data_IF_041649430939
#
_entry.id   IF_041649430939
#
_cell.length_a   1.000
_cell.length_b   1.000
_cell.length_c   1.000
_cell.angle_alpha   90.00
_cell.angle_beta   90.00
_cell.angle_gamma   90.00
#
_symmetry.space_group_name_H-M   'P 1'
#
loop_
_entity.id
_entity.type
_entity.pdbx_description
1 polymer ?
#
# COMPACT_ATOMS: atom_id res chain seq x y z
N UNK A 1 15.62 42.72 60.35
CA UNK A 1 15.50 43.30 59.28
C UNK A 1 16.51 43.02 58.37
N UNK A 2 17.98 43.02 59.03
CA UNK A 2 19.05 42.58 57.63
C UNK A 2 19.06 41.65 57.27
N UNK A 3 18.66 40.45 57.56
CA UNK A 3 18.50 38.73 56.56
C UNK A 3 17.78 38.72 55.68
N UNK A 4 16.74 39.83 55.66
CA UNK A 4 15.41 39.30 54.27
C UNK A 4 16.06 40.08 53.33
N UNK A 5 17.05 41.08 53.33
CA UNK A 5 17.27 41.83 52.19
C UNK A 5 18.90 41.65 51.60
N UNK A 6 19.90 40.87 52.60
CA UNK A 6 20.70 40.22 51.81
C UNK A 6 20.17 38.71 50.99
N UNK A 7 19.47 37.98 51.29
CA UNK A 7 18.75 36.98 50.57
C UNK A 7 17.63 36.91 49.70
N UNK A 8 17.62 37.86 49.31
CA UNK A 8 16.61 38.29 48.31
C UNK A 8 17.21 38.16 47.38
N UNK A 9 18.10 38.20 46.81
CA UNK A 9 19.17 37.52 45.49
C UNK A 9 19.12 36.12 45.57
N UNK A 10 19.17 36.10 46.74
CA UNK A 10 19.46 34.22 46.81
C UNK A 10 17.99 33.16 46.55
N UNK A 11 16.99 33.86 47.21
CA UNK A 11 15.53 33.31 46.89
C UNK A 11 14.92 33.69 45.34
N UNK A 12 15.59 35.09 44.47
CA UNK A 12 15.48 34.82 43.31
C UNK A 12 15.91 33.85 42.15
N UNK A 13 17.24 33.74 42.76
CA UNK A 13 17.42 32.79 41.94
C UNK A 13 17.32 31.25 42.17
N UNK A 14 17.31 30.94 43.36
CA UNK A 14 16.40 29.67 43.70
C UNK A 14 15.03 29.39 42.64
N UNK A 15 14.03 30.97 42.79
CA UNK A 15 13.12 30.48 41.91
C UNK A 15 13.15 30.53 40.11
N UNK A 16 13.78 30.99 39.90
CA UNK A 16 14.48 31.03 38.77
C UNK A 16 15.18 29.80 38.64
N UNK A 17 15.96 29.06 39.21
CA UNK A 17 16.48 27.42 38.85
C UNK A 17 15.12 26.83 38.89
N UNK A 18 14.50 26.82 39.76
CA UNK A 18 12.89 25.74 39.71
C UNK A 18 12.35 26.08 38.25
N UNK A 19 11.93 27.40 37.70
CA UNK A 19 11.71 27.76 36.65
C UNK A 19 12.76 27.04 35.31
N UNK A 20 14.16 26.71 35.72
CA UNK A 20 14.82 26.06 34.99
C UNK A 20 15.08 24.88 34.85
N UNK A 21 14.53 24.20 35.61
CA UNK A 21 14.71 22.74 36.36
C UNK A 21 12.91 22.26 35.39
N UNK A 22 12.47 23.06 34.90
CA UNK A 22 10.85 23.16 34.45
C UNK A 22 11.38 23.50 33.11
N UNK A 23 12.55 23.35 32.37
CA UNK A 23 12.95 23.47 31.39
C UNK A 23 14.56 23.09 30.76
N UNK A 24 14.41 21.93 31.74
CA UNK A 24 15.48 20.81 31.37
C UNK A 24 14.70 19.74 30.79
N UNK A 25 14.35 19.90 29.35
CA UNK A 25 13.65 19.13 28.09
C UNK A 25 14.16 17.82 29.09
N UNK A 26 13.24 16.63 29.17
CA UNK A 26 13.33 15.21 29.28
C UNK A 26 14.36 14.33 28.38
N UNK A 27 15.81 14.61 28.46
CA UNK A 27 16.68 13.78 27.85
C UNK A 27 16.17 12.37 27.75
N UNK A 28 15.44 12.23 26.36
CA UNK A 28 15.25 10.76 26.07
C UNK A 28 15.91 10.48 25.25
N UNK A 29 16.91 9.23 25.61
CA UNK A 29 17.59 8.41 25.23
C UNK A 29 16.65 8.08 23.51
N UNK A 30 17.61 8.35 22.78
CA UNK A 30 16.69 8.05 20.95
C UNK A 30 17.57 6.81 20.83
N UNK A 31 17.20 5.92 20.09
CA UNK A 31 17.60 4.23 19.48
C UNK A 31 17.22 4.54 17.96
N UNK A 32 17.53 4.90 16.99
CA UNK A 32 17.77 4.70 15.33
C UNK A 32 18.22 3.23 15.63
N UNK A 33 16.79 2.50 15.32
CA UNK A 33 16.90 1.14 14.45
C UNK A 33 16.51 0.72 12.87
N UNK A 34 17.29 1.22 11.93
CA UNK A 34 17.38 0.76 10.79
C UNK A 34 17.89 -0.75 10.81
N UNK A 35 16.88 -1.78 11.16
CA UNK A 35 17.42 -3.12 10.85
C UNK A 35 16.85 -3.59 9.96
N UNK A 36 17.83 -3.70 8.64
CA UNK A 36 17.25 -4.85 7.38
C UNK A 36 18.24 -6.29 8.13
N UNK A 37 17.32 -6.72 8.99
CA UNK A 37 17.55 -8.37 9.09
C UNK A 37 17.28 -9.26 7.88
N UNK A 38 18.02 -10.13 7.36
CA UNK A 38 18.31 -11.10 6.36
C UNK A 38 18.00 -10.71 5.11
N UNK A 39 19.41 -10.20 4.87
CA UNK A 39 19.65 -9.46 3.37
C UNK A 39 20.35 -10.53 3.24
N UNK A 40 20.74 -11.43 1.87
CA UNK A 40 21.29 -11.65 0.89
C UNK A 40 22.54 -10.81 0.52
N UNK A 41 22.21 -9.81 0.24
CA UNK A 41 23.12 -9.08 -0.28
C UNK A 41 22.78 -7.42 -0.20
N UNK A 42 24.04 -6.61 0.42
CA UNK A 42 23.84 -5.17 0.64
C UNK A 42 22.97 -4.06 -0.27
N UNK A 43 22.57 -3.90 -0.75
CA UNK A 43 21.76 -3.17 -2.08
C UNK A 43 20.17 -2.13 -2.10
N UNK A 44 19.95 -2.10 0.06
CA UNK A 44 18.75 -0.89 0.29
C UNK A 44 19.48 -0.18 0.73
N UNK A 45 19.12 1.09 0.07
CA UNK A 45 19.56 2.40 0.85
C UNK A 45 18.30 3.35 0.59
N UNK A 46 17.28 3.17 1.89
CA UNK A 46 16.24 4.02 1.19
C UNK A 46 16.39 5.30 2.24
N UNK A 47 15.97 6.63 2.28
CA UNK A 47 16.24 7.72 3.00
C UNK A 47 14.20 7.76 3.56
N UNK A 48 13.82 8.15 4.34
CA UNK A 48 12.74 8.09 5.11
C UNK A 48 12.84 9.71 5.29
N UNK A 49 12.15 11.21 4.41
CA UNK A 49 12.17 11.76 4.71
C UNK A 49 10.77 12.79 5.17
N UNK A 50 10.77 13.53 6.17
CA UNK A 50 9.68 13.14 7.48
C UNK A 50 9.27 14.95 8.09
N UNK A 51 8.60 15.86 7.14
CA UNK A 51 8.10 17.00 7.23
C UNK A 51 6.50 17.44 7.98
N UNK A 52 6.48 18.11 8.64
CA UNK A 52 5.42 19.01 9.22
C UNK A 52 4.75 19.50 8.09
N UNK A 53 3.06 19.99 8.67
CA UNK A 53 1.99 20.79 7.86
C UNK A 53 3.01 21.83 6.78
N UNK A 54 3.73 22.29 7.39
CA UNK A 54 4.92 23.99 6.84
C UNK A 54 6.18 23.70 5.84
N UNK A 55 6.06 22.44 5.90
CA UNK A 55 7.18 21.40 5.22
C UNK A 55 8.49 21.61 5.99
N UNK A 56 8.51 21.54 7.20
CA UNK A 56 9.87 21.54 8.10
C UNK A 56 10.62 20.28 8.11
N UNK A 57 11.60 19.46 8.05
CA UNK A 57 11.67 18.36 8.47
C UNK A 57 12.10 17.92 9.65
N UNK A 58 11.08 17.26 10.25
CA UNK A 58 10.90 16.96 11.48
C UNK A 58 11.65 16.33 12.19
N UNK A 59 11.89 15.92 13.29
CA UNK A 59 12.95 14.77 13.71
C UNK A 59 11.59 13.85 14.42
N UNK A 60 12.25 12.83 15.10
CA UNK A 60 11.12 12.09 15.90
C UNK A 60 10.67 12.66 16.90
N UNK A 61 9.15 11.98 17.23
CA UNK A 61 8.41 11.86 18.19
C UNK A 61 7.77 13.52 18.71
N UNK A 62 7.88 14.50 18.28
CA UNK A 62 7.02 15.75 18.45
C UNK A 62 5.74 15.42 17.84
N UNK A 63 4.62 14.79 18.60
CA UNK A 63 3.46 15.44 18.16
C UNK A 63 2.58 15.93 19.72
N UNK A 64 2.37 16.94 18.84
CA UNK A 64 1.27 17.52 19.43
C UNK A 64 0.57 18.31 18.59
N UNK A 65 -0.81 17.86 18.82
CA UNK A 65 -2.25 18.44 18.56
C UNK A 65 -2.34 19.77 18.82
N UNK A 66 -2.10 20.26 19.36
CA UNK A 66 -2.45 21.54 19.50
C UNK A 66 -3.58 21.59 21.06
N UNK A 67 -3.68 22.71 21.28
CA UNK A 67 -4.48 23.07 22.28
C UNK A 67 -5.85 22.81 21.81
N UNK A 68 -5.91 23.49 20.63
CA UNK A 68 -7.34 23.58 19.62
C UNK A 68 -7.79 22.15 18.75
N UNK A 69 -7.66 20.98 19.50
CA UNK A 69 -8.37 19.65 19.05
C UNK A 69 -9.93 19.54 19.84
N UNK A 70 -10.88 19.67 18.96
CA UNK A 70 -11.70 19.65 19.81
C UNK A 70 -12.85 19.08 18.45
N UNK A 71 -13.52 17.97 19.74
CA UNK A 71 -14.67 16.66 18.63
C UNK A 71 -15.80 17.97 17.83
N UNK A 72 -15.81 17.39 16.19
CA UNK A 72 -16.19 18.47 15.73
C UNK A 72 -15.58 19.11 14.24
N UNK A 73 -14.17 19.29 14.48
CA UNK A 73 -13.70 19.80 14.12
C UNK A 73 -13.52 19.67 12.41
N UNK A 74 -13.05 19.88 11.78
CA UNK A 74 -12.54 19.80 10.48
C UNK A 74 -11.49 18.39 10.33
N UNK A 75 -11.26 17.12 9.63
CA UNK A 75 -10.00 16.50 9.78
C UNK A 75 -8.64 17.16 9.37
N UNK A 76 -7.97 16.91 10.18
CA UNK A 76 -6.40 17.99 9.88
C UNK A 76 -5.92 16.89 9.91
N UNK A 77 -4.80 17.38 8.66
CA UNK A 77 -3.91 16.81 8.17
C UNK A 77 -2.15 17.05 9.69
N UNK A 78 -2.41 15.86 10.24
CA UNK A 78 -1.24 15.96 11.59
C UNK A 78 0.26 15.71 11.07
N UNK A 79 0.24 14.93 9.73
CA UNK A 79 1.31 14.81 9.37
C UNK A 79 1.51 14.81 7.78
N UNK A 80 3.23 15.13 7.06
CA UNK A 80 3.34 14.34 5.58
C UNK A 80 4.69 14.07 5.47
N UNK A 81 4.97 12.74 4.66
CA UNK A 81 6.00 12.41 4.30
C UNK A 81 6.28 11.79 3.40
N UNK A 82 7.31 11.55 3.11
CA UNK A 82 8.11 11.13 1.74
C UNK A 82 8.79 10.12 1.70
N UNK A 83 8.06 8.77 1.07
CA UNK A 83 9.29 7.47 0.97
C UNK A 83 9.61 7.57 -0.55
N UNK A 84 11.31 7.92 -0.43
CA UNK A 84 12.31 7.63 -1.68
C UNK A 84 13.23 6.52 -1.55
N UNK A 85 12.19 6.21 -2.88
CA UNK A 85 13.19 4.77 -3.51
C UNK A 85 14.46 4.88 -4.56
N UNK A 86 15.06 6.54 -5.00
CA UNK A 86 15.79 6.69 -5.70
C UNK A 86 16.91 5.55 -5.88
N UNK A 87 17.48 5.03 -4.64
CA UNK A 87 18.50 4.47 -4.46
C UNK A 87 18.56 3.01 -3.96
N UNK A 88 17.19 2.46 -4.66
CA UNK A 88 17.28 1.40 -4.31
C UNK A 88 16.57 0.94 -5.77
N UNK A 89 17.25 -0.38 -5.81
CA UNK A 89 16.95 -1.29 -7.23
C UNK A 89 16.22 -2.58 -6.79
N UNK A 90 16.10 -3.30 -5.76
CA UNK A 90 15.18 -4.04 -5.75
C UNK A 90 13.74 -3.91 -5.32
N UNK A 91 12.88 -4.63 -5.61
CA UNK A 91 11.39 -4.47 -5.03
C UNK A 91 11.12 -4.77 -3.44
N UNK A 92 10.31 -3.44 -2.99
CA UNK A 92 10.34 -3.32 -1.79
C UNK A 92 8.54 -3.42 -1.22
N UNK A 93 8.61 -3.69 -0.13
CA UNK A 93 7.02 -3.69 0.51
C UNK A 93 7.48 -2.59 1.40
N UNK A 94 6.06 -1.77 1.53
CA UNK A 94 6.32 -0.94 3.17
C UNK A 94 5.19 -1.49 4.07
N UNK A 95 5.42 -1.70 5.27
CA UNK A 95 4.34 -1.80 6.42
C UNK A 95 4.36 -0.39 6.97
N UNK A 96 2.96 0.77 7.13
CA UNK A 96 3.22 1.84 7.77
C UNK A 96 2.56 1.65 8.83
N UNK A 97 3.00 1.78 10.10
CA UNK A 97 2.41 1.59 11.76
C UNK A 97 2.04 2.83 12.38
N UNK A 98 1.32 3.02 12.40
CA UNK A 98 0.54 4.08 13.53
C UNK A 98 0.45 3.52 14.80
N UNK A 99 1.04 3.95 15.65
CA UNK A 99 1.11 3.72 17.43
C UNK A 99 0.86 4.96 17.84
N UNK A 100 -0.76 4.99 18.22
CA UNK A 100 -1.36 6.10 19.56
C UNK A 100 -1.01 5.59 20.96
N UNK A 101 -0.82 6.46 21.59
CA UNK A 101 -0.55 6.77 23.25
C UNK A 101 -0.81 7.98 23.95
N UNK A 102 -0.63 7.59 25.16
CA UNK A 102 -1.40 9.01 25.98
C UNK A 102 -2.59 8.55 26.31
N UNK A 103 -3.27 9.49 26.83
CA UNK A 103 -4.41 9.61 27.67
C UNK A 103 -5.96 10.26 26.46
N UNK A 104 -5.33 10.89 25.30
CA UNK A 104 -6.33 10.76 24.29
C UNK A 104 -6.41 9.71 23.47
N UNK A 105 -5.50 8.97 23.41
CA UNK A 105 -6.16 8.05 22.63
C UNK A 105 -6.46 6.45 23.60
N UNK A 106 -6.67 6.71 24.57
CA UNK A 106 -6.86 5.65 25.72
C UNK A 106 -9.09 4.86 24.89
N UNK A 107 -8.37 3.73 25.80
CA UNK A 107 -10.25 2.77 25.13
C UNK A 107 -10.91 3.58 25.21
N UNK A 108 -11.45 3.19 24.18
CA UNK A 108 -13.05 4.13 23.58
C UNK A 108 -12.96 5.67 22.67
N UNK A 109 -11.39 5.74 22.68
CA UNK A 109 -11.52 7.38 22.18
C UNK A 109 -12.16 7.08 20.89
N UNK A 110 -12.73 8.58 20.57
CA UNK A 110 -13.39 8.80 19.12
C UNK A 110 -13.08 9.27 18.30
N UNK A 111 -11.32 9.28 18.25
CA UNK A 111 -10.51 9.27 17.25
C UNK A 111 -10.29 8.81 16.53
N UNK A 112 -10.20 9.25 14.98
CA UNK A 112 -9.97 7.79 14.05
C UNK A 112 -8.40 8.62 13.65
N UNK A 113 -7.28 7.71 13.09
CA UNK A 113 -5.97 7.55 12.40
C UNK A 113 -6.70 7.07 10.95
N UNK A 114 -6.52 8.22 9.68
CA UNK A 114 -5.97 7.36 8.76
C UNK A 114 -4.76 8.01 7.93
N UNK A 115 -4.38 7.04 6.84
CA UNK A 115 -3.51 7.56 6.15
C UNK A 115 -4.12 7.99 4.71
N UNK A 116 -3.56 8.18 4.48
CA UNK A 116 -3.67 9.45 2.61
C UNK A 116 -2.62 8.89 1.91
N UNK A 117 -2.29 8.35 0.51
CA UNK A 117 -0.92 8.12 -0.46
C UNK A 117 -1.76 9.74 -1.30
N UNK A 118 -0.61 10.55 -1.76
CA UNK A 118 -0.77 11.34 -3.34
C UNK A 118 -0.51 10.41 -4.41
N UNK A 119 -1.61 10.42 -5.25
CA UNK A 119 -1.36 9.64 -6.43
C UNK A 119 -2.18 10.66 -7.79
N UNK A 120 -1.22 10.92 -8.75
CA UNK A 120 -2.09 11.85 -9.61
C UNK A 120 -2.16 13.22 -9.08
N UNK A 121 -1.52 13.75 -7.96
CA UNK A 121 -2.03 14.56 -7.51
C UNK A 121 -3.42 14.83 -6.85
N UNK A 122 -3.80 13.29 -6.32
CA UNK A 122 -4.85 13.36 -5.44
C UNK A 122 -4.64 12.43 -4.09
N UNK A 123 -5.39 13.41 -3.08
CA UNK A 123 -5.24 12.19 -2.13
C UNK A 123 -5.91 11.15 -1.94
N UNK A 124 -5.80 10.02 -1.60
CA UNK A 124 -6.13 8.71 -1.62
C UNK A 124 -6.02 8.08 -0.17
N UNK A 125 -7.34 7.17 0.07
CA UNK A 125 -7.17 6.66 1.34
C UNK A 125 -6.42 5.25 1.10
N UNK A 126 -5.72 5.31 1.86
CA UNK A 126 -4.49 3.70 2.51
C UNK A 126 -4.99 3.33 3.30
N UNK A 127 -5.12 1.77 3.51
CA UNK A 127 -5.15 0.52 4.08
C UNK A 127 -4.09 0.85 4.65
N UNK A 128 -3.18 0.91 5.67
CA UNK A 128 -2.22 0.56 6.65
C UNK A 128 -2.37 0.09 7.27
N UNK A 129 -3.13 -0.99 7.39
CA UNK A 129 -3.19 -2.44 8.20
C UNK A 129 -2.27 -3.62 7.02
N UNK A 130 -2.50 -3.54 5.84
CA UNK A 130 -1.66 -3.98 5.18
C UNK A 130 -0.24 -3.88 4.75
N UNK A 131 0.45 -4.48 3.72
CA UNK A 131 1.34 -3.92 3.20
C UNK A 131 1.41 -3.46 1.93
N UNK A 132 2.05 -1.98 1.79
CA UNK A 132 1.62 -0.91 0.92
C UNK A 132 2.70 -1.09 -0.53
N UNK A 133 3.01 -1.79 -1.85
CA UNK A 133 3.30 -1.57 -2.58
C UNK A 133 3.90 -0.22 -3.35
N UNK A 134 4.91 0.06 -3.55
CA UNK A 134 5.48 1.11 -3.94
C UNK A 134 4.90 1.19 -5.43
N UNK A 135 4.77 1.79 -6.22
CA UNK A 135 4.20 2.25 -8.00
C UNK A 135 4.95 3.60 -8.48
N UNK A 136 5.68 4.11 -7.55
CA UNK A 136 6.74 5.08 -8.02
C UNK A 136 7.92 5.41 -6.93
N UNK A 137 9.04 6.02 -8.06
CA UNK A 137 10.50 5.96 -7.19
C UNK A 137 10.19 6.94 -5.93
N UNK A 138 9.24 8.38 -5.47
CA UNK A 138 9.00 9.33 -4.46
C UNK A 138 7.39 8.81 -4.47
N UNK A 139 6.91 8.71 -3.00
CA UNK A 139 5.64 8.73 -3.03
C UNK A 139 5.32 9.57 -1.87
N UNK A 140 4.14 10.97 -2.21
CA UNK A 140 4.21 11.21 -0.60
C UNK A 140 3.02 10.67 -0.18
N UNK A 141 3.09 10.96 1.69
CA UNK A 141 1.74 10.41 2.42
C UNK A 141 1.22 11.37 3.52
N UNK A 142 0.12 11.31 3.82
CA UNK A 142 -0.31 11.78 5.11
C UNK A 142 -0.91 11.31 5.81
N UNK A 143 -1.09 11.66 7.47
CA UNK A 143 -1.44 11.25 8.10
C UNK A 143 -2.79 11.56 8.66
N UNK A 144 -4.11 11.41 8.73
CA UNK A 144 -4.86 12.61 9.62
C UNK A 144 -5.78 12.22 10.30
N UNK A 145 -5.75 13.33 11.13
CA UNK A 145 -6.49 13.09 12.40
C UNK A 145 -8.41 13.40 12.40
N UNK A 146 -8.83 12.45 12.80
CA UNK A 146 -10.85 13.20 13.06
C UNK A 146 -11.19 13.09 14.15
N UNK A 147 -11.95 13.95 14.92
CA UNK A 147 -12.33 13.87 15.92
C UNK A 147 -14.08 14.19 15.75
N UNK A 148 -14.66 12.99 15.16
CA UNK A 148 -16.19 13.69 15.26
C UNK A 148 -16.62 13.26 16.82
N UNK A 149 -17.72 13.86 16.43
CA UNK A 149 -19.07 13.81 17.67
C UNK A 149 -19.50 12.73 18.23
N UNK A 150 -18.90 12.71 19.43
CA UNK A 150 -19.67 10.79 20.21
C UNK A 150 -20.35 11.51 21.81
N UNK A 151 -21.10 10.36 21.84
CA UNK A 151 -21.53 10.55 23.20
C UNK A 151 -20.34 10.53 24.69
N UNK A 152 -19.25 9.95 24.49
CA UNK A 152 -18.34 10.64 25.18
C UNK A 152 -17.24 11.22 25.20
N UNK A 153 -17.49 12.64 23.97
CA UNK A 153 -16.70 13.88 24.13
C UNK A 153 -15.91 14.19 25.24
N UNK A 154 -16.27 13.98 26.16
CA UNK A 154 -16.32 15.23 26.82
C UNK A 154 -15.15 14.16 28.20
N UNK A 155 -15.18 12.98 27.78
CA UNK A 155 -14.13 12.21 28.79
C UNK A 155 -13.06 12.10 28.28
N UNK A 156 -12.74 12.63 26.61
CA UNK A 156 -11.38 13.14 26.31
C UNK A 156 -11.43 14.44 26.26
N UNK A 157 -11.80 15.62 26.94
CA UNK A 157 -11.38 17.11 26.74
C UNK A 157 -10.25 17.42 27.68
N UNK A 158 -9.12 17.86 27.20
CA UNK A 158 -7.99 18.50 27.90
C UNK A 158 -7.18 17.10 27.95
N UNK A 159 -7.17 15.93 27.54
CA UNK A 159 -6.22 14.95 27.46
C UNK A 159 -5.62 15.16 26.04
N UNK A 160 -4.24 14.74 26.32
CA UNK A 160 -2.92 14.59 25.97
C UNK A 160 -3.15 13.07 24.89
N UNK A 161 -2.35 13.20 23.79
CA UNK A 161 -2.09 12.30 23.28
C UNK A 161 -0.88 12.17 22.17
N UNK A 162 0.09 11.26 21.63
CA UNK A 162 1.09 11.26 20.84
C UNK A 162 0.94 9.98 19.96
N UNK A 163 1.20 9.88 18.56
CA UNK A 163 1.63 8.97 17.91
C UNK A 163 2.46 8.73 17.15
N UNK A 164 3.55 7.62 17.51
CA UNK A 164 4.40 7.10 16.79
C UNK A 164 4.09 6.55 15.04
N UNK A 165 4.80 7.49 14.56
CA UNK A 165 4.74 6.68 12.49
C UNK A 165 6.02 5.51 12.67
N UNK A 166 5.75 4.75 12.18
CA UNK A 166 6.95 3.76 11.47
C UNK A 166 7.13 3.41 10.54
N UNK A 167 7.65 3.04 9.87
CA UNK A 167 8.00 2.79 8.32
C UNK A 167 8.47 2.12 8.28
N UNK A 168 8.12 0.67 7.83
CA UNK A 168 9.00 -0.33 7.65
C UNK A 168 9.11 -1.06 6.00
N UNK A 169 10.22 -1.04 5.49
CA UNK A 169 10.40 -0.85 4.49
C UNK A 169 11.27 -2.96 4.30
N UNK A 170 10.47 -3.83 3.56
CA UNK A 170 10.88 -5.03 3.72
C UNK A 170 11.18 -5.46 2.21
N UNK A 171 12.07 -5.64 1.93
CA UNK A 171 12.87 -6.34 0.71
C UNK A 171 12.06 -7.88 0.41
N UNK A 172 11.27 -7.69 -1.13
CA UNK A 172 10.54 -8.61 -1.46
C UNK A 172 11.65 -9.30 -2.79
N UNK A 173 11.71 -10.61 -2.81
CA UNK A 173 12.24 -11.49 -4.12
C UNK A 173 11.62 -10.86 -5.53
N UNK A 174 12.80 -10.52 -6.57
CA UNK A 174 12.36 -10.29 -7.63
C UNK A 174 11.30 -11.04 -8.21
N UNK A 175 11.13 -12.08 -7.89
CA UNK A 175 10.18 -13.48 -8.25
C UNK A 175 9.08 -13.27 -7.47
N UNK A 176 8.62 -12.77 -6.41
CA UNK A 176 7.53 -12.10 -5.87
C UNK A 176 7.30 -11.13 -5.75
N UNK A 177 7.32 -10.17 -7.42
CA UNK A 177 6.69 -9.03 -7.66
C UNK A 177 5.17 -9.66 -8.12
N UNK A 178 4.61 -10.04 -7.53
CA UNK A 178 2.89 -10.34 -7.83
C UNK A 178 3.07 -8.42 -8.45
N UNK A 179 2.54 -8.26 -9.84
CA UNK A 179 2.21 -7.12 -10.21
C UNK A 179 0.95 -6.71 -9.30
N UNK A 180 0.65 -5.70 -8.88
CA UNK A 180 -0.65 -5.24 -8.03
C UNK A 180 -2.00 -6.00 -9.60
N UNK A 181 -2.76 -6.29 -8.73
CA UNK A 181 -4.36 -6.77 -9.04
C UNK A 181 -4.90 -6.00 -10.22
N UNK A 182 -4.94 -5.74 -11.03
CA UNK A 182 -5.21 -5.26 -12.76
C UNK A 182 -7.15 -4.89 -12.45
N UNK A 183 -7.97 -4.29 -12.69
CA UNK A 183 -8.80 -4.00 -12.80
C UNK A 183 -8.65 -4.09 -14.90
N UNK A 184 -9.79 -5.36 -15.04
CA UNK A 184 -10.00 -5.51 -16.24
C UNK A 184 -10.95 -4.49 -16.85
N UNK A 185 -10.86 -4.34 -18.28
CA UNK A 185 -12.12 -4.15 -19.31
C UNK A 185 -12.66 -5.34 -19.75
N UNK A 186 -13.50 -5.22 -20.74
CA UNK A 186 -13.85 -6.12 -21.47
C UNK A 186 -13.14 -7.60 -21.49
N UNK A 187 -13.17 -8.53 -21.35
CA UNK A 187 -13.14 -10.25 -21.39
C UNK A 187 -14.23 -10.86 -22.09
N UNK A 188 -13.45 -11.47 -23.02
CA UNK A 188 -14.54 -12.33 -23.89
C UNK A 188 -13.65 -13.78 -24.05
N UNK A 189 -14.58 -14.83 -24.07
CA UNK A 189 -14.24 -16.31 -23.88
C UNK A 189 -14.80 -16.88 -24.65
N UNK A 190 -13.98 -17.85 -25.81
CA UNK A 190 -15.02 -18.88 -26.54
C UNK A 190 -14.40 -19.87 -26.59
N UNK A 191 -14.95 -20.85 -26.55
CA UNK A 191 -14.53 -22.60 -26.56
C UNK A 191 -14.29 -23.17 -27.31
N UNK A 192 -15.35 -23.11 -28.96
CA UNK A 192 -14.71 -23.86 -30.07
C UNK A 192 -15.39 -22.36 -30.97
N UNK A 193 -14.99 -23.31 -32.32
CA UNK A 193 -15.15 -22.42 -33.65
C UNK A 193 -16.59 -21.77 -33.95
N UNK A 194 -17.68 -23.16 -33.07
CA UNK A 194 -19.44 -22.75 -33.41
C UNK A 194 -19.92 -22.48 -32.07
N UNK A 195 -18.99 -22.42 -31.33
CA UNK A 195 -19.59 -22.57 -29.61
C UNK A 195 -20.01 -20.96 -29.60
N UNK A 196 -20.99 -20.18 -28.30
CA UNK A 196 -21.04 -19.04 -27.75
C UNK A 196 -20.08 -18.91 -27.42
N UNK A 197 -19.95 -16.96 -27.60
CA UNK A 197 -19.07 -16.19 -26.78
C UNK A 197 -19.73 -15.75 -25.84
N UNK A 198 -18.56 -15.79 -24.48
CA UNK A 198 -19.22 -14.95 -22.93
C UNK A 198 -18.45 -13.71 -23.26
N UNK A 199 -18.98 -13.09 -22.43
CA UNK A 199 -18.55 -11.46 -22.05
C UNK A 199 -18.45 -11.10 -20.57
N UNK A 200 -17.43 -10.26 -20.26
CA UNK A 200 -17.64 -10.16 -18.92
C UNK A 200 -16.86 -8.62 -18.47
N UNK A 201 -16.47 -7.97 -17.84
CA UNK A 201 -15.82 -6.75 -17.20
C UNK A 201 -15.62 -6.56 -16.10
N UNK A 202 -14.72 -5.59 -16.16
CA UNK A 202 -14.29 -5.26 -14.62
C UNK A 202 -13.51 -6.16 -13.13
N UNK A 203 -12.86 -7.02 -13.86
CA UNK A 203 -12.67 -8.49 -13.40
C UNK A 203 -11.20 -7.88 -12.76
N UNK A 204 -10.80 -8.59 -11.63
CA UNK A 204 -9.55 -8.86 -11.05
C UNK A 204 -8.71 -9.45 -11.74
N UNK A 205 -7.44 -9.29 -12.28
CA UNK A 205 -6.55 -9.91 -12.89
C UNK A 205 -5.48 -9.85 -12.39
N UNK A 206 -4.71 -10.74 -11.61
CA UNK A 206 -3.37 -11.08 -11.17
C UNK A 206 -2.46 -11.47 -11.94
N UNK A 207 -1.72 -10.75 -12.24
CA UNK A 207 -0.56 -10.79 -12.95
C UNK A 207 1.02 -11.13 -12.11
N UNK A 208 1.59 -12.74 -12.42
CA UNK A 208 3.07 -12.61 -11.64
C UNK A 208 3.59 -14.00 -12.38
N UNK A 209 5.41 -14.05 -12.05
CA UNK A 209 5.72 -15.36 -12.41
C UNK A 209 5.93 -16.34 -10.91
N UNK A 210 5.28 -17.53 -11.44
CA UNK A 210 5.92 -18.67 -10.67
C UNK A 210 6.93 -19.11 -10.26
N UNK A 211 6.83 -19.97 -8.81
CA UNK A 211 8.44 -20.52 -8.59
C UNK A 211 9.44 -21.05 -9.70
N UNK A 212 8.70 -21.56 -11.03
CA UNK A 212 9.62 -21.61 -12.04
C UNK A 212 10.03 -20.81 -13.02
N UNK A 213 9.44 -19.39 -12.93
CA UNK A 213 9.64 -18.20 -13.42
C UNK A 213 8.86 -17.93 -14.66
N UNK A 214 7.85 -18.59 -14.76
CA UNK A 214 6.33 -18.86 -15.87
C UNK A 214 5.96 -18.02 -15.63
N UNK A 215 5.04 -16.90 -16.49
CA UNK A 215 4.42 -16.24 -16.40
C UNK A 215 3.07 -16.64 -16.51
N UNK A 216 2.73 -16.00 -15.02
CA UNK A 216 0.77 -16.46 -14.96
C UNK A 216 0.10 -15.40 -14.80
N UNK A 217 -1.10 -15.51 -15.45
CA UNK A 217 -2.24 -14.80 -15.48
C UNK A 217 -3.55 -15.01 -14.65
N UNK A 218 -4.07 -14.57 -13.69
CA UNK A 218 -5.07 -15.78 -12.89
C UNK A 218 -6.17 -14.06 -13.05
N UNK A 219 -7.41 -14.46 -13.34
CA UNK A 219 -8.41 -13.99 -13.08
C UNK A 219 -9.63 -14.60 -12.36
N UNK A 220 -10.13 -13.63 -11.38
CA UNK A 220 -10.92 -13.99 -10.43
C UNK A 220 -12.17 -13.24 -10.91
N UNK A 221 -13.85 -14.38 -10.99
CA UNK A 221 -14.84 -13.84 -11.00
C UNK A 221 -15.72 -12.77 -9.79
N UNK A 222 -15.46 -12.79 -8.66
CA UNK A 222 -15.95 -12.52 -7.37
C UNK A 222 -17.32 -13.49 -6.99
N UNK A 223 -18.06 -13.11 -6.11
CA UNK A 223 -19.35 -12.86 -6.16
C UNK A 223 -20.75 -12.26 -7.41
N UNK A 224 -20.56 -13.46 -8.22
CA UNK A 224 -21.53 -13.27 -9.45
C UNK A 224 -22.36 -14.18 -9.87
N UNK A 225 -23.22 -14.55 -10.61
CA UNK A 225 -24.13 -15.43 -10.32
C UNK A 225 -24.27 -15.23 -12.52
N UNK A 226 -24.28 -14.09 -12.87
CA UNK A 226 -23.89 -14.23 -14.94
C UNK A 226 -23.41 -15.41 -15.46
N UNK A 227 -23.92 -15.25 -16.43
CA UNK A 227 -23.62 -16.36 -17.63
C UNK A 227 -21.80 -16.48 -17.87
N UNK A 228 -21.18 -15.69 -17.71
CA UNK A 228 -19.75 -15.78 -17.98
C UNK A 228 -19.15 -16.84 -16.81
N UNK A 229 -19.63 -16.36 -14.97
CA UNK A 229 -19.90 -16.99 -14.02
C UNK A 229 -20.01 -18.29 -13.85
N UNK A 230 -21.13 -18.64 -14.52
CA UNK A 230 -21.87 -19.74 -14.52
C UNK A 230 -21.05 -20.68 -15.43
N UNK A 231 -20.78 -20.52 -16.98
CA UNK A 231 -20.36 -21.07 -18.13
C UNK A 231 -18.70 -21.48 -18.31
N UNK A 232 -18.43 -20.11 -17.55
CA UNK A 232 -16.37 -20.38 -17.76
C UNK A 232 -15.75 -19.94 -16.51
N UNK A 233 -16.29 -19.50 -15.39
CA UNK A 233 -15.85 -19.36 -14.06
C UNK A 233 -14.36 -18.55 -13.99
N UNK A 234 -13.78 -18.55 -13.06
CA UNK A 234 -12.32 -18.36 -13.06
C UNK A 234 -11.55 -18.89 -13.80
N UNK A 235 -10.44 -18.37 -14.14
CA UNK A 235 -9.61 -18.76 -14.97
C UNK A 235 -8.21 -17.85 -14.81
N UNK A 236 -7.16 -19.00 -15.48
CA UNK A 236 -5.64 -19.19 -15.43
C UNK A 236 -5.12 -19.25 -16.66
N UNK A 237 -3.70 -18.72 -17.00
CA UNK A 237 -3.26 -18.79 -18.13
C UNK A 237 -1.97 -18.74 -17.50
N UNK A 238 -0.98 -19.96 -17.86
CA UNK A 238 0.32 -20.31 -17.61
C UNK A 238 1.45 -20.30 -18.75
N UNK A 239 1.91 -19.46 -18.48
CA UNK A 239 3.23 -19.69 -19.81
C UNK A 239 4.12 -21.57 -19.37
N UNK A 240 4.30 -21.97 -20.55
CA UNK A 240 5.25 -23.34 -20.50
C UNK A 240 6.46 -23.07 -21.34
N UNK A 241 7.23 -23.67 -21.20
CA UNK A 241 8.36 -23.31 -22.63
C UNK A 241 8.67 -24.77 -22.42
N UNK A 242 9.05 -25.03 -24.12
CA UNK A 242 9.50 -26.61 -24.49
C UNK A 242 10.25 -26.71 -25.58
N UNK A 243 11.29 -26.54 -25.27
CA UNK A 243 12.31 -26.20 -26.09
C UNK A 243 12.74 -25.01 -26.32
N UNK A 244 12.97 -24.58 -27.89
CA UNK A 244 12.45 -23.18 -28.31
C UNK A 244 11.33 -23.00 -28.30
N UNK A 245 10.43 -23.31 -27.63
CA UNK A 245 8.92 -23.10 -28.55
C UNK A 245 7.95 -22.71 -27.19
N UNK A 246 7.20 -21.54 -27.13
CA UNK A 246 6.67 -21.03 -25.45
C UNK A 246 5.48 -21.35 -25.96
N UNK A 247 4.54 -21.81 -25.18
CA UNK A 247 3.02 -21.88 -25.34
C UNK A 247 2.49 -21.10 -24.42
N UNK A 248 1.18 -21.30 -24.00
CA UNK A 248 0.12 -20.48 -23.06
C UNK A 248 -0.73 -21.61 -22.90
N UNK A 249 -0.80 -21.76 -21.59
CA UNK A 249 -2.08 -22.76 -21.26
C UNK A 249 -3.11 -22.02 -20.61
N UNK A 250 -4.12 -22.18 -21.00
CA UNK A 250 -5.54 -21.39 -20.70
C UNK A 250 -6.57 -22.66 -19.89
N UNK A 251 -6.72 -22.17 -18.35
CA UNK A 251 -7.65 -23.20 -17.70
C UNK A 251 -8.61 -22.48 -17.48
N UNK A 252 -9.78 -22.81 -17.07
CA UNK A 252 -11.18 -22.16 -16.41
C UNK A 252 -11.68 -23.34 -15.59
N UNK A 253 -12.65 -23.13 -15.02
CA UNK A 253 -13.12 -23.68 -13.61
C UNK A 253 -14.13 -24.44 -14.38
N UNK A 254 -14.63 -24.41 -15.38
CA UNK A 254 -16.29 -24.93 -15.69
C UNK A 254 -16.61 -25.20 -17.45
N UNK A 255 -15.20 -24.29 -18.10
CA UNK A 255 -15.26 -25.02 -19.65
C UNK A 255 -14.48 -26.09 -19.52
N UNK A 256 -15.18 -27.32 -20.50
CA UNK A 256 -14.20 -28.78 -20.83
C UNK A 256 -13.45 -28.30 -21.41
N UNK A 257 -13.12 -27.72 -22.55
CA UNK A 257 -12.24 -27.61 -23.48
C UNK A 257 -10.91 -26.44 -23.06
N UNK A 258 -11.15 -26.32 -22.01
CA UNK A 258 -10.06 -25.33 -21.04
C UNK A 258 -9.90 -26.17 -19.82
N UNK A 259 -9.93 -27.54 -19.47
CA UNK A 259 -10.47 -27.56 -18.16
C UNK A 259 -8.60 -28.28 -17.89
N UNK A 260 -8.88 -28.84 -16.86
CA UNK A 260 -6.80 -29.27 -16.63
C UNK A 260 -6.61 -30.47 -17.48
N UNK A 261 -7.70 -31.41 -18.06
CA UNK A 261 -7.63 -32.55 -18.40
C UNK A 261 -7.75 -32.13 -19.71
N UNK A 262 -8.03 -31.30 -20.55
CA UNK A 262 -8.19 -31.43 -22.08
C UNK A 262 -6.59 -29.90 -22.78
N UNK A 263 -6.65 -29.21 -21.70
CA UNK A 263 -5.30 -28.14 -21.70
C UNK A 263 -5.86 -27.10 -22.80
N UNK A 264 -6.18 -26.64 -22.88
CA UNK A 264 -6.03 -25.65 -24.19
C UNK A 264 -4.85 -24.78 -24.40
N UNK A 265 -3.92 -24.77 -25.81
CA UNK A 265 -2.50 -24.57 -26.17
C UNK A 265 -2.64 -23.32 -26.76
N UNK A 266 -2.08 -22.31 -26.58
CA UNK A 266 -1.90 -21.32 -27.60
C UNK A 266 -0.09 -21.11 -27.68
N UNK A 267 0.83 -20.99 -29.44
CA UNK A 267 1.78 -20.98 -29.55
C UNK A 267 2.25 -19.29 -29.49
N UNK A 268 1.27 -18.62 -29.33
CA UNK A 268 1.31 -17.17 -29.85
C UNK A 268 0.31 -16.09 -29.31
N UNK A 269 0.90 -15.28 -28.71
CA UNK A 269 -0.41 -14.32 -27.83
C UNK A 269 -0.39 -12.86 -28.96
N UNK A 270 -1.26 -12.42 -29.42
CA UNK A 270 -1.53 -11.59 -30.07
C UNK A 270 -1.83 -9.90 -29.59
N UNK A 271 -0.78 -9.30 -29.57
CA UNK A 271 -0.77 -7.71 -28.71
C UNK A 271 -0.66 -6.74 -30.03
N UNK A 272 -1.54 -6.74 -31.21
CA UNK A 272 -1.12 -5.82 -32.15
C UNK A 272 -2.08 -5.01 -31.87
N UNK A 273 -3.24 -5.34 -30.90
CA UNK A 273 -4.33 -4.22 -30.25
C UNK A 273 -3.30 -3.31 -28.72
N UNK A 274 -2.80 -2.18 -28.45
CA UNK A 274 -2.49 -1.66 -27.40
C UNK A 274 -3.48 -1.56 -26.37
N UNK A 275 -3.05 -2.15 -25.54
CA UNK A 275 -3.95 -2.61 -24.02
C UNK A 275 -4.67 -3.89 -24.15
N UNK A 276 -5.02 -4.63 -25.14
CA UNK A 276 -5.31 -5.88 -25.47
C UNK A 276 -4.55 -7.08 -25.48
N UNK A 277 -4.80 -8.26 -24.63
CA UNK A 277 -4.20 -8.95 -25.02
C UNK A 277 -5.19 -10.34 -25.52
N UNK A 278 -4.56 -11.17 -26.51
CA UNK A 278 -5.27 -11.85 -27.42
C UNK A 278 -4.99 -13.28 -27.29
N UNK A 279 -5.64 -14.35 -27.17
CA UNK A 279 -5.21 -15.75 -27.10
C UNK A 279 -5.70 -16.68 -28.05
N UNK A 280 -5.44 -16.67 -29.14
CA UNK A 280 -6.12 -16.67 -30.65
C UNK A 280 -5.43 -18.38 -30.76
N UNK A 281 -6.74 -19.45 -31.33
CA UNK A 281 -6.20 -20.64 -31.72
C UNK A 281 -6.56 -20.34 -33.42
N UNK A 282 -6.01 -20.51 -34.41
CA UNK A 282 -6.50 -20.94 -35.47
C UNK A 282 -7.72 -21.82 -36.03
N UNK A 283 -8.66 -20.52 -36.60
CA UNK A 283 -10.14 -20.76 -36.55
C UNK A 283 -10.94 -21.60 -35.22
N UNK A 284 -10.48 -21.64 -33.67
CA UNK A 284 -10.47 -21.88 -33.00
C UNK A 284 -11.11 -21.22 -31.62
N UNK A 285 -11.13 -21.73 -30.27
CA UNK A 285 -11.02 -21.13 -28.73
C UNK A 285 -10.54 -19.91 -28.94
N UNK A 286 -10.96 -18.90 -28.65
CA UNK A 286 -10.37 -17.42 -28.66
C UNK A 286 -10.48 -17.18 -26.65
N UNK A 287 -9.27 -15.75 -26.24
CA UNK A 287 -9.59 -15.14 -24.87
C UNK A 287 -8.79 -13.69 -25.53
N UNK A 288 -9.74 -13.08 -25.05
CA UNK A 288 -9.29 -11.64 -25.03
C UNK A 288 -9.43 -11.10 -23.71
N UNK A 289 -8.82 -10.47 -23.51
CA UNK A 289 -8.73 -9.34 -22.09
C UNK A 289 -7.89 -8.01 -22.37
N UNK A 290 -8.79 -7.12 -21.63
CA UNK A 290 -8.40 -5.34 -22.08
C UNK A 290 -7.72 -5.06 -20.24
N UNK A 291 -6.64 -4.84 -20.43
CA UNK A 291 -5.94 -4.09 -19.43
C UNK A 291 -4.48 -3.70 -20.41
N UNK A 292 -4.26 -2.66 -19.76
CA UNK A 292 -3.34 -1.69 -20.50
C UNK A 292 -2.13 -2.18 -19.51
N UNK A 293 -2.25 -2.52 -18.36
CA UNK A 293 -1.16 -2.97 -17.38
C UNK A 293 -0.53 -4.47 -18.01
N UNK A 294 -1.13 -5.63 -18.40
CA UNK A 294 -1.70 -6.65 -18.71
C UNK A 294 -0.57 -6.62 -20.15
N UNK A 295 -1.18 -5.81 -20.88
CA UNK A 295 -0.60 -5.46 -21.97
C UNK A 295 1.53 -5.27 -21.89
N UNK A 296 1.50 -4.20 -20.99
CA UNK A 296 2.48 -3.32 -21.03
C UNK A 296 3.62 -5.07 -19.89
N UNK A 297 2.95 -5.31 -19.07
CA UNK A 297 3.86 -6.61 -18.60
C UNK A 297 4.39 -8.06 -19.52
N UNK A 298 3.07 -7.82 -20.64
CA UNK A 298 3.54 -9.57 -21.65
C UNK A 298 4.45 -8.65 -22.96
N UNK A 299 4.11 -7.39 -23.15
CA UNK A 299 5.20 -6.58 -24.16
C UNK A 299 6.58 -5.95 -24.10
N UNK A 300 6.74 -6.15 -22.19
CA UNK A 300 7.61 -5.32 -21.74
C UNK A 300 8.25 -4.28 -21.23
N UNK A 301 6.89 -3.40 -21.66
CA UNK A 301 7.07 -1.95 -21.89
C UNK A 301 6.77 -0.95 -20.56
#
# INVERSE_FOLDING_TARGET
>A
MKFLMKHKLFISLIGVILLAIASIGTLAYFSKSFTSDGNAAAAAKFNVEAVNAQGELIGDGQFDLGEDFYPGMKTLEAYSFEINKNKTEVPVEYTVQLTPSGKLFSKNTPIKLSLQRSINNEWVDVDYSTTIRPESKTESYRVLVDWPHSDNDIDFQGKNGNIKLEVLATQVDEDEVATPPYTSGDISFKATPNGSTFTTSNKTVNVYKNEQGKKVIEVTMGEGSGTFEQKVGNFKIIESVEGKTTWYRVYTDKEYYASETQIWRVSEVDTSVKGVLRLNKINGPYLSIESQELYNWFTGK
#
